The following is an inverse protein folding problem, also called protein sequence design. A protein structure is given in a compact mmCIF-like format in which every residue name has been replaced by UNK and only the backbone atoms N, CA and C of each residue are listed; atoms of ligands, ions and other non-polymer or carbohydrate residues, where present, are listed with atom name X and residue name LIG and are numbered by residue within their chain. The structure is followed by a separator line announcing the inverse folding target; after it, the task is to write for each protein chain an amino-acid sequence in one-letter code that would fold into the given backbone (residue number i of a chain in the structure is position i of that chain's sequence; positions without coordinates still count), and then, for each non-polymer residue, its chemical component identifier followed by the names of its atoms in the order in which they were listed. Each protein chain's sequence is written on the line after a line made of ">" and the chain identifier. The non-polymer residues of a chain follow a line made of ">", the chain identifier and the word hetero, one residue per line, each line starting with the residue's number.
data_IF_704615464389
#
_entry.id   IF_704615464389
#
_cell.length_a   1.000
_cell.length_b   1.000
_cell.length_c   1.000
_cell.angle_alpha   90.00
_cell.angle_beta   90.00
_cell.angle_gamma   90.00
#
_symmetry.space_group_name_H-M   'P 1'
#
loop_
_entity.id
_entity.type
_entity.pdbx_description
1 polymer ?
#
# COMPACT_ATOMS: atom_id res chain seq x y z
N UNK A 1 41.60 13.53 18.02
CA UNK A 1 40.48 13.32 18.29
C UNK A 1 40.27 13.92 19.92
N UNK A 2 39.43 14.92 19.83
CA UNK A 2 39.65 15.34 21.53
C UNK A 2 38.62 14.51 22.29
N UNK A 3 38.40 14.48 23.55
CA UNK A 3 37.67 13.94 24.63
C UNK A 3 37.37 15.07 25.06
N UNK A 4 35.53 14.67 24.38
CA UNK A 4 34.64 15.27 25.43
C UNK A 4 34.33 15.27 26.90
N UNK A 5 33.85 16.01 27.59
CA UNK A 5 33.39 15.82 29.02
C UNK A 5 32.15 15.51 29.03
N UNK A 6 31.19 14.72 30.04
CA UNK A 6 29.75 14.27 29.87
C UNK A 6 29.42 15.27 30.14
N UNK A 7 29.27 16.55 30.41
CA UNK A 7 28.73 17.50 30.59
C UNK A 7 28.42 18.21 28.84
N UNK A 8 29.28 18.03 28.53
CA UNK A 8 29.46 18.31 26.50
C UNK A 8 28.61 17.10 25.66
N UNK A 9 29.04 15.56 26.27
CA UNK A 9 28.11 15.20 25.71
C UNK A 9 26.48 14.94 26.01
N UNK A 10 26.12 15.60 27.22
CA UNK A 10 24.83 16.10 27.55
C UNK A 10 23.97 17.50 27.02
N UNK A 11 24.53 18.04 26.47
CA UNK A 11 24.72 19.31 25.87
C UNK A 11 23.40 18.63 24.59
N UNK A 12 22.28 19.64 24.69
CA UNK A 12 21.38 19.34 23.30
C UNK A 12 22.07 19.75 22.45
N UNK A 13 21.49 19.18 21.00
CA UNK A 13 22.56 19.87 19.45
C UNK A 13 21.47 20.34 19.10
N UNK A 14 22.36 21.65 18.92
CA UNK A 14 21.73 22.76 18.25
C UNK A 14 20.68 22.47 17.27
N UNK A 15 21.02 21.77 16.09
CA UNK A 15 20.39 21.28 14.78
C UNK A 15 18.69 20.75 15.04
N UNK A 16 19.08 19.45 16.05
CA UNK A 16 17.93 18.87 16.71
C UNK A 16 16.76 19.86 17.28
N UNK A 17 16.99 21.39 17.96
CA UNK A 17 16.10 21.87 18.42
C UNK A 17 15.44 22.64 17.32
N UNK A 18 16.36 22.78 16.15
CA UNK A 18 14.93 23.79 15.53
C UNK A 18 13.87 23.12 14.73
N UNK A 19 13.90 21.66 15.17
CA UNK A 19 12.51 20.85 14.40
C UNK A 19 11.74 21.37 15.56
N UNK A 20 10.54 21.45 15.21
CA UNK A 20 8.91 21.25 15.91
C UNK A 20 7.61 20.89 15.34
N UNK A 21 6.63 21.48 15.91
CA UNK A 21 5.37 21.47 15.30
C UNK A 21 5.25 21.98 14.27
N UNK A 22 5.12 22.47 13.85
CA UNK A 22 5.76 23.52 12.74
C UNK A 22 6.32 23.89 11.70
N UNK A 23 7.60 23.02 11.82
CA UNK A 23 8.40 22.45 10.99
C UNK A 23 9.39 22.56 11.26
N UNK A 24 10.49 23.13 10.76
CA UNK A 24 11.96 23.67 10.40
C UNK A 24 11.83 24.99 10.88
N UNK A 25 11.95 25.61 11.96
CA UNK A 25 12.66 27.04 12.70
C UNK A 25 12.36 27.30 13.67
N UNK A 26 11.89 27.14 14.42
CA UNK A 26 11.15 26.87 15.77
C UNK A 26 12.09 26.37 16.72
N UNK A 27 12.48 26.92 17.49
CA UNK A 27 13.88 26.30 18.28
C UNK A 27 12.79 25.76 19.72
N UNK A 28 13.17 24.77 20.23
CA UNK A 28 12.41 23.97 20.89
C UNK A 28 13.20 24.05 22.36
N UNK A 29 12.61 24.19 23.31
CA UNK A 29 13.76 24.03 24.35
C UNK A 29 14.63 22.64 24.71
N UNK A 30 15.12 22.37 25.08
CA UNK A 30 16.08 20.79 24.84
C UNK A 30 14.94 19.90 25.61
N UNK A 31 14.24 19.63 26.51
CA UNK A 31 13.00 19.45 27.24
C UNK A 31 11.68 19.39 26.26
N UNK A 32 11.49 19.96 25.57
CA UNK A 32 10.47 20.27 24.53
C UNK A 32 10.90 19.54 23.18
N UNK A 33 11.74 19.45 22.89
CA UNK A 33 12.41 18.60 21.84
C UNK A 33 12.50 17.48 22.16
N UNK A 34 12.40 16.87 23.16
CA UNK A 34 12.73 15.51 23.29
C UNK A 34 11.98 14.64 24.00
N UNK A 35 10.41 15.52 24.48
CA UNK A 35 9.42 15.17 24.91
C UNK A 35 8.68 15.33 23.22
N UNK A 36 8.75 16.49 21.99
CA UNK A 36 8.43 16.28 20.79
C UNK A 36 8.82 15.32 20.17
N UNK A 37 10.15 14.53 20.00
CA UNK A 37 10.52 13.53 19.07
C UNK A 37 9.84 12.01 19.47
N UNK A 38 9.68 12.22 20.64
CA UNK A 38 9.41 10.57 21.20
C UNK A 38 7.98 10.89 20.86
N UNK A 39 7.26 11.64 21.33
CA UNK A 39 5.57 11.37 20.90
C UNK A 39 5.55 11.61 19.53
N UNK A 40 6.08 11.48 18.21
CA UNK A 40 6.85 11.83 17.16
C UNK A 40 6.40 10.13 16.63
N UNK A 41 7.15 9.15 17.90
CA UNK A 41 7.50 7.83 17.75
C UNK A 41 6.71 6.89 18.62
N UNK A 42 6.00 7.62 19.34
CA UNK A 42 5.43 6.88 20.66
C UNK A 42 4.31 5.92 19.58
N UNK A 43 3.65 6.17 19.06
CA UNK A 43 2.29 5.36 18.26
C UNK A 43 3.13 3.13 17.20
N UNK A 44 5.01 3.88 17.24
CA UNK A 44 5.29 2.58 16.55
C UNK A 44 5.27 2.20 17.15
N UNK A 45 4.18 0.90 17.10
CA UNK A 45 4.01 -0.54 18.29
C UNK A 45 4.48 -1.78 17.15
N UNK A 46 4.70 -2.87 17.77
CA UNK A 46 5.08 -4.33 17.30
C UNK A 46 4.28 -5.03 17.94
N UNK A 47 3.62 -5.59 16.97
CA UNK A 47 2.60 -6.91 17.40
C UNK A 47 3.04 -7.63 18.23
N UNK A 48 2.15 -8.67 19.32
CA UNK A 48 2.76 -9.27 20.28
C UNK A 48 3.34 -10.48 19.43
N UNK A 49 3.39 -10.75 18.27
CA UNK A 49 3.43 -12.03 17.98
C UNK A 49 4.79 -11.90 16.78
N UNK A 50 5.18 -10.65 16.75
CA UNK A 50 6.44 -10.44 16.28
C UNK A 50 7.87 -11.01 16.94
N UNK A 51 9.27 -11.58 16.34
CA UNK A 51 10.17 -12.37 16.72
C UNK A 51 10.38 -11.10 17.19
N UNK A 52 11.19 -12.10 18.71
CA UNK A 52 11.85 -11.22 20.05
C UNK A 52 13.05 -10.58 19.60
N UNK A 53 13.62 -11.40 18.91
CA UNK A 53 15.06 -10.89 18.29
C UNK A 53 14.71 -9.28 17.18
N UNK A 54 13.72 -9.35 16.44
CA UNK A 54 13.10 -8.02 15.71
C UNK A 54 12.66 -7.47 16.58
N UNK A 55 11.65 -7.66 17.33
CA UNK A 55 11.17 -6.39 18.75
C UNK A 55 12.28 -6.00 19.35
N UNK A 56 13.21 -6.68 20.61
CA UNK A 56 14.28 -6.02 20.71
C UNK A 56 15.18 -5.08 19.60
N UNK A 57 15.07 -6.08 18.64
CA UNK A 57 16.36 -4.56 18.05
C UNK A 57 15.45 -2.78 17.76
N UNK A 58 13.72 -3.20 17.31
CA UNK A 58 13.09 -2.21 17.12
C UNK A 58 13.20 -1.11 18.60
N UNK A 59 12.72 -1.85 19.38
CA UNK A 59 12.68 -0.71 20.72
C UNK A 59 14.07 -0.59 20.77
N UNK A 60 15.31 -0.96 20.78
CA UNK A 60 16.62 -0.34 20.88
C UNK A 60 16.65 0.68 19.73
N UNK A 61 16.34 0.45 18.69
CA UNK A 61 15.84 2.14 17.29
C UNK A 61 15.38 3.02 17.83
N UNK A 62 14.02 2.74 18.55
CA UNK A 62 13.03 3.98 19.44
C UNK A 62 13.85 4.70 20.01
N UNK A 63 14.64 3.87 21.09
CA UNK A 63 15.45 4.45 21.77
C UNK A 63 16.36 5.16 21.78
N UNK A 64 17.42 4.97 20.62
CA UNK A 64 18.38 5.80 20.13
C UNK A 64 17.54 7.15 19.44
N UNK A 65 16.84 6.64 18.60
CA UNK A 65 15.98 7.97 18.09
C UNK A 65 15.95 9.24 19.03
N UNK A 66 15.16 8.96 20.28
CA UNK A 66 15.43 9.69 21.91
C UNK A 66 16.49 10.43 21.86
N UNK A 67 17.77 9.53 21.61
CA UNK A 67 18.82 10.10 21.82
C UNK A 67 19.57 11.39 20.76
N UNK A 68 18.76 11.10 19.55
CA UNK A 68 19.11 12.21 18.43
C UNK A 68 18.87 13.56 18.59
N UNK A 69 18.35 14.32 19.67
CA UNK A 69 18.69 15.40 20.54
C UNK A 69 19.44 15.74 21.22
N UNK A 70 20.65 14.79 21.42
CA UNK A 70 21.62 15.16 21.99
C UNK A 70 22.86 15.46 20.80
N UNK A 71 22.50 14.38 19.63
CA UNK A 71 23.31 14.46 18.76
C UNK A 71 23.17 13.90 17.38
N UNK A 72 22.36 15.45 16.50
CA UNK A 72 22.11 15.24 15.50
C UNK A 72 22.06 14.24 14.45
N UNK A 73 23.62 13.60 14.14
CA UNK A 73 23.93 12.44 12.94
C UNK A 73 23.30 11.51 13.26
N UNK A 74 22.71 11.20 14.96
CA UNK A 74 21.82 9.80 15.25
C UNK A 74 21.05 9.47 14.70
N UNK A 75 20.02 10.58 14.00
CA UNK A 75 19.01 10.26 13.01
C UNK A 75 19.28 9.76 11.46
N UNK A 76 20.39 10.23 10.93
CA UNK A 76 21.31 9.43 10.19
C UNK A 76 21.21 7.92 10.29
N UNK A 77 22.08 7.61 10.91
CA UNK A 77 22.22 6.56 12.17
C UNK A 77 20.94 5.41 11.95
N UNK A 78 20.22 6.01 12.04
CA UNK A 78 18.60 5.53 12.77
C UNK A 78 17.83 4.72 11.15
N UNK A 79 18.15 5.51 10.31
CA UNK A 79 17.55 5.72 8.58
C UNK A 79 18.54 4.50 7.85
N UNK A 80 19.46 4.39 8.30
CA UNK A 80 20.50 3.69 7.46
C UNK A 80 20.11 2.18 8.55
N UNK A 81 20.29 1.93 9.77
CA UNK A 81 19.75 0.87 10.73
C UNK A 81 18.54 0.35 10.52
N UNK A 82 17.04 1.20 10.14
CA UNK A 82 16.34 0.87 9.69
C UNK A 82 16.28 -0.06 8.55
N UNK A 83 16.93 0.46 7.64
CA UNK A 83 16.69 -0.71 6.39
C UNK A 83 17.22 -2.23 6.63
N UNK A 84 18.49 -2.45 7.27
CA UNK A 84 18.87 -3.60 7.60
C UNK A 84 18.35 -4.43 8.76
N UNK A 85 17.57 -3.51 9.50
CA UNK A 85 16.37 -4.19 10.06
C UNK A 85 15.22 -4.65 9.63
N UNK A 86 14.85 -4.20 8.33
CA UNK A 86 13.67 -4.56 7.06
C UNK A 86 14.35 -6.09 6.28
N UNK A 87 15.82 -6.77 6.59
CA UNK A 87 16.11 -7.65 6.23
C UNK A 87 15.96 -8.38 7.68
N UNK A 88 16.62 -8.02 8.55
CA UNK A 88 16.39 -8.80 10.04
C UNK A 88 15.24 -9.28 10.11
N UNK A 89 14.19 -8.34 9.77
CA UNK A 89 12.66 -8.87 10.29
C UNK A 89 11.80 -10.06 9.14
N UNK A 90 12.62 -9.57 7.69
CA UNK A 90 12.10 -10.98 6.49
C UNK A 90 12.84 -12.15 7.15
N UNK A 91 13.95 -12.20 7.83
CA UNK A 91 14.91 -13.40 7.61
C UNK A 91 14.04 -14.65 9.03
N UNK A 92 13.90 -13.53 10.28
CA UNK A 92 13.30 -13.95 11.37
C UNK A 92 11.89 -14.57 10.88
N UNK A 93 10.79 -13.44 10.22
CA UNK A 93 9.76 -14.44 9.45
C UNK A 93 9.83 -15.57 8.48
N UNK A 94 10.90 -15.46 7.63
CA UNK A 94 11.08 -16.71 6.78
C UNK A 94 11.50 -17.59 7.14
N UNK A 95 12.28 -18.00 8.59
CA UNK A 95 12.62 -18.87 9.40
C UNK A 95 11.30 -19.69 9.83
N UNK A 96 10.44 -18.56 10.58
CA UNK A 96 9.22 -19.03 11.38
C UNK A 96 8.30 -19.88 10.70
N UNK A 97 8.48 -19.22 9.00
CA UNK A 97 7.41 -19.42 7.99
C UNK A 97 7.66 -21.41 7.21
N UNK A 98 9.48 -21.31 7.60
CA UNK A 98 9.98 -22.56 7.28
C UNK A 98 9.37 -23.38 8.46
N UNK A 99 8.55 -23.40 9.49
CA UNK A 99 8.36 -24.73 9.88
C UNK A 99 9.17 -26.11 10.28
N UNK A 100 10.33 -25.40 9.97
CA UNK A 100 11.55 -26.28 10.25
C UNK A 100 12.25 -27.36 9.34
N UNK A 101 11.45 -26.58 7.68
CA UNK A 101 12.40 -27.59 6.78
C UNK A 101 11.67 -26.53 5.42
N UNK A 102 12.65 -26.66 4.67
CA UNK A 102 12.66 -26.08 3.28
C UNK A 102 13.18 -27.07 2.22
N UNK A 103 11.72 -26.66 1.43
CA UNK A 103 11.60 -27.69 -0.38
C UNK A 103 12.04 -26.80 -1.18
N UNK A 104 13.05 -27.03 -1.92
CA UNK A 104 13.41 -26.79 -3.56
C UNK A 104 13.21 -27.86 -4.28
N UNK A 105 12.72 -27.27 -5.85
CA UNK A 105 12.27 -28.27 -6.95
C UNK A 105 13.29 -27.66 -7.62
N UNK A 106 13.16 -28.56 -8.62
CA UNK A 106 13.81 -28.33 -10.10
C UNK A 106 12.77 -27.72 -10.86
N UNK A 107 12.72 -26.68 -11.20
CA UNK A 107 11.76 -25.96 -12.37
C UNK A 107 10.94 -26.88 -13.12
N UNK A 108 11.63 -28.08 -14.01
CA UNK A 108 10.76 -28.98 -14.68
C UNK A 108 10.80 -29.89 -14.13
N UNK A 109 10.43 -30.06 -12.77
CA UNK A 109 9.95 -30.98 -11.76
C UNK A 109 10.47 -32.15 -11.56
N UNK A 110 11.32 -32.45 -12.28
CA UNK A 110 12.61 -33.60 -12.65
C UNK A 110 12.99 -34.33 -10.73
N UNK A 111 13.59 -33.22 -10.07
CA UNK A 111 13.77 -33.58 -8.78
C UNK A 111 13.13 -32.48 -7.47
N UNK A 112 12.93 -32.80 -6.10
CA UNK A 112 12.78 -32.04 -4.91
C UNK A 112 13.85 -32.59 -4.02
N UNK A 113 14.68 -31.36 -3.17
CA UNK A 113 15.03 -31.46 -2.24
C UNK A 113 14.39 -30.68 -1.08
N UNK A 114 14.12 -31.38 0.22
CA UNK A 114 13.87 -31.04 1.45
C UNK A 114 14.88 -31.20 2.28
N UNK A 115 15.06 -29.68 3.11
CA UNK A 115 16.20 -30.18 4.17
C UNK A 115 15.61 -29.35 5.10
N UNK A 116 16.37 -29.84 6.44
CA UNK A 116 15.95 -29.21 8.03
C UNK A 116 16.88 -27.59 8.36
N UNK A 117 15.56 -26.89 8.56
CA UNK A 117 16.62 -25.33 8.66
C UNK A 117 15.89 -24.74 9.91
N UNK A 118 17.08 -24.34 10.79
CA UNK A 118 16.85 -24.00 12.50
C UNK A 118 16.78 -22.15 12.31
N UNK A 119 17.85 -21.54 11.43
CA UNK A 119 18.29 -20.61 11.57
C UNK A 119 18.30 -20.34 10.06
N UNK A 120 18.83 -19.22 10.02
CA UNK A 120 18.81 -18.31 8.14
C UNK A 120 20.15 -18.55 7.72
N UNK A 121 20.70 -18.69 8.81
CA UNK A 121 22.34 -19.34 8.28
C UNK A 121 22.29 -20.76 7.45
N UNK A 122 21.58 -21.66 8.02
CA UNK A 122 21.43 -22.73 7.22
C UNK A 122 20.33 -22.80 6.26
N UNK A 123 19.58 -21.74 5.79
CA UNK A 123 19.02 -21.21 4.52
C UNK A 123 19.71 -20.96 3.28
N UNK A 124 21.09 -20.00 3.99
CA UNK A 124 22.09 -19.67 2.95
C UNK A 124 23.05 -20.68 2.39
N UNK A 125 23.62 -21.76 3.84
CA UNK A 125 24.29 -22.77 3.50
C UNK A 125 23.22 -23.56 2.46
N UNK A 126 22.36 -23.98 2.47
CA UNK A 126 21.32 -25.08 1.81
C UNK A 126 21.47 -24.26 0.32
N UNK A 127 21.25 -23.03 0.29
CA UNK A 127 20.98 -22.25 -0.95
C UNK A 127 22.41 -22.27 -2.21
N UNK A 128 23.52 -21.77 -1.45
CA UNK A 128 24.83 -22.40 -1.71
C UNK A 128 25.17 -23.83 -2.39
N UNK A 129 24.72 -24.95 -1.28
CA UNK A 129 25.15 -26.13 -1.97
C UNK A 129 23.76 -26.15 -3.40
N UNK A 130 23.09 -25.82 -2.83
CA UNK A 130 22.16 -26.32 -4.23
C UNK A 130 22.55 -25.35 -5.42
N UNK A 131 23.33 -24.29 -5.31
CA UNK A 131 24.19 -23.53 -6.87
C UNK A 131 25.02 -24.20 -7.35
N UNK A 132 25.62 -24.71 -5.80
CA UNK A 132 26.85 -25.95 -6.69
C UNK A 132 26.36 -27.23 -7.47
N UNK A 133 25.72 -27.55 -6.68
CA UNK A 133 24.73 -28.59 -7.43
C UNK A 133 24.25 -28.60 -9.25
N UNK A 134 23.70 -27.32 -9.04
CA UNK A 134 23.33 -26.92 -10.48
C UNK A 134 23.66 -26.64 -11.42
N UNK A 135 25.12 -25.96 -10.93
CA UNK A 135 26.42 -26.11 -11.11
C UNK A 135 27.12 -26.92 -12.07
N UNK A 136 27.10 -28.28 -11.20
CA UNK A 136 27.69 -29.46 -11.61
C UNK A 136 26.84 -30.12 -12.70
N UNK A 137 25.43 -30.06 -12.41
CA UNK A 137 24.16 -30.68 -13.27
C UNK A 137 24.89 -29.57 -15.01
N UNK A 138 24.56 -28.79 -14.73
CA UNK A 138 25.40 -28.01 -16.28
C UNK A 138 25.98 -28.40 -16.57
N UNK A 139 27.91 -28.87 -16.23
CA UNK A 139 28.90 -29.21 -16.24
C UNK A 139 28.31 -30.36 -17.38
N UNK A 140 27.20 -31.20 -17.18
CA UNK A 140 26.80 -32.76 -17.52
C UNK A 140 25.78 -32.17 -18.45
N UNK A 141 25.84 -31.15 -19.10
CA UNK A 141 24.82 -30.91 -20.07
C UNK A 141 22.89 -31.07 -19.31
N UNK A 142 23.01 -30.96 -18.21
CA UNK A 142 21.63 -31.12 -17.52
C UNK A 142 21.27 -29.61 -16.81
N UNK A 143 20.16 -29.11 -17.87
CA UNK A 143 19.91 -28.06 -17.22
C UNK A 143 19.14 -27.70 -15.74
N UNK A 144 19.62 -27.74 -14.93
CA UNK A 144 18.98 -27.45 -13.28
C UNK A 144 18.71 -26.11 -12.83
N UNK A 145 17.84 -25.47 -12.11
CA UNK A 145 16.97 -24.64 -11.58
C UNK A 145 16.67 -25.16 -10.49
N UNK A 146 16.78 -24.55 -9.62
CA UNK A 146 16.74 -24.74 -7.91
C UNK A 146 15.65 -23.93 -8.19
N UNK A 147 14.21 -24.25 -7.92
CA UNK A 147 12.87 -22.78 -7.13
C UNK A 147 12.50 -23.28 -5.71
N UNK A 148 11.97 -22.13 -5.10
CA UNK A 148 11.82 -22.34 -3.36
C UNK A 148 10.01 -22.51 -3.68
N UNK A 149 9.67 -23.95 -3.82
CA UNK A 149 8.16 -23.69 -2.98
C UNK A 149 7.45 -22.88 -2.35
N UNK A 150 6.47 -22.45 -2.55
CA UNK A 150 5.66 -21.60 -1.68
C UNK A 150 4.48 -21.76 -1.93
N UNK A 151 3.64 -22.41 -0.97
CA UNK A 151 2.13 -23.18 -1.36
C UNK A 151 2.44 -23.51 -2.94
N UNK A 152 1.65 -23.56 -3.53
CA UNK A 152 1.45 -24.04 -4.89
C UNK A 152 2.12 -23.62 -5.93
N UNK A 153 3.16 -22.60 -5.96
CA UNK A 153 3.97 -21.70 -6.12
C UNK A 153 5.46 -21.90 -6.42
N UNK A 154 6.07 -22.00 -7.50
CA UNK A 154 7.90 -22.60 -7.79
C UNK A 154 8.32 -20.73 -7.57
N UNK A 155 9.15 -20.08 -6.88
CA UNK A 155 9.70 -18.93 -7.31
C UNK A 155 11.25 -19.17 -7.26
N UNK A 156 11.86 -18.20 -7.65
CA UNK A 156 13.45 -18.08 -7.95
C UNK A 156 13.37 -17.92 -6.23
N UNK A 157 14.87 -18.20 -5.64
CA UNK A 157 15.28 -18.31 -4.67
C UNK A 157 16.71 -18.30 -4.14
N UNK A 158 17.51 -17.53 -3.65
CA UNK A 158 18.63 -17.26 -3.30
C UNK A 158 19.42 -17.31 -1.91
N UNK A 159 18.68 -17.08 -1.24
CA UNK A 159 18.87 -16.40 -0.08
C UNK A 159 19.57 -14.98 0.46
N UNK A 160 18.76 -14.31 -0.77
CA UNK A 160 19.77 -12.73 -0.74
C UNK A 160 18.17 -11.64 -0.58
N UNK A 161 18.57 -10.81 -0.19
CA UNK A 161 17.31 -9.82 0.50
C UNK A 161 15.84 -9.64 -0.35
N UNK A 162 16.81 -9.72 -2.01
CA UNK A 162 15.99 -10.25 -3.37
C UNK A 162 14.53 -11.77 -2.84
N UNK A 163 15.49 -12.47 -2.69
CA UNK A 163 14.87 -13.77 -2.83
C UNK A 163 13.98 -13.62 -1.95
N UNK A 164 14.40 -13.13 -0.14
CA UNK A 164 13.24 -12.84 0.60
C UNK A 164 12.03 -11.91 0.38
N UNK A 165 12.31 -11.08 -0.45
CA UNK A 165 10.80 -10.49 -0.78
C UNK A 165 10.29 -10.86 -1.63
N UNK A 166 11.03 -12.05 -2.72
CA UNK A 166 9.79 -12.38 -3.75
C UNK A 166 8.98 -12.96 -2.86
N UNK A 167 9.85 -14.20 -2.09
CA UNK A 167 8.87 -15.23 -1.04
C UNK A 167 7.89 -14.23 -0.53
N UNK A 168 8.12 -13.74 0.42
CA UNK A 168 7.53 -12.47 0.71
C UNK A 168 5.97 -12.05 0.74
N UNK A 169 6.37 -11.42 -0.58
CA UNK A 169 4.87 -11.05 -2.00
C UNK A 169 3.97 -12.73 -2.11
N UNK A 170 5.19 -13.55 -2.80
CA UNK A 170 4.17 -14.82 -3.50
C UNK A 170 3.49 -15.71 -2.23
N UNK A 171 4.29 -15.17 -0.37
CA UNK A 171 3.43 -16.35 0.69
C UNK A 171 2.73 -15.07 0.98
N UNK A 172 2.21 -13.86 0.19
CA UNK A 172 0.87 -13.28 0.43
C UNK A 172 1.19 -12.31 2.14
N UNK A 173 2.32 -12.13 2.43
CA UNK A 173 2.81 -11.64 3.23
C UNK A 173 2.60 -10.21 3.37
N UNK A 174 3.04 -9.38 1.87
CA UNK A 174 3.06 -8.20 1.60
C UNK A 174 2.30 -7.72 0.71
N UNK A 175 1.31 -6.64 1.22
CA UNK A 175 0.03 -6.53 0.21
C UNK A 175 0.55 -4.94 -0.39
N UNK A 176 0.07 -5.01 -1.50
CA UNK A 176 -0.37 -3.09 -2.15
C UNK A 176 0.63 -3.43 -3.23
N UNK A 177 0.52 -2.48 -3.83
CA UNK A 177 1.17 -2.57 -5.48
C UNK A 177 2.32 -1.20 -4.84
N UNK A 178 1.68 0.32 -4.53
CA UNK A 178 3.06 1.00 -4.68
C UNK A 178 3.95 0.64 -3.73
N UNK A 179 3.49 -0.26 -2.60
CA UNK A 179 4.47 -0.57 -1.73
C UNK A 179 5.66 -1.42 -2.43
N UNK A 180 5.61 -2.00 -3.72
CA UNK A 180 6.48 -2.55 -3.97
C UNK A 180 7.43 -1.27 -4.97
N UNK A 181 7.44 -0.45 -5.57
CA UNK A 181 7.92 0.74 -5.97
C UNK A 181 8.83 1.14 -4.76
N UNK A 182 8.19 1.43 -3.47
CA UNK A 182 8.72 1.50 -2.14
C UNK A 182 9.96 0.59 -1.93
N UNK A 183 9.32 -0.66 -1.64
CA UNK A 183 10.57 -1.71 -1.08
C UNK A 183 11.41 -1.82 -2.09
N UNK A 184 11.65 -1.44 -3.53
CA UNK A 184 12.66 -1.70 -4.95
C UNK A 184 13.70 -0.82 -4.02
N UNK A 185 13.35 0.89 -3.98
CA UNK A 185 13.93 1.52 -3.60
C UNK A 185 14.37 1.11 -2.14
N UNK A 186 14.22 0.87 -1.16
CA UNK A 186 14.48 0.19 -0.25
C UNK A 186 15.68 -0.61 -0.54
N UNK A 187 15.41 -1.45 -1.33
CA UNK A 187 16.64 -2.79 -1.94
C UNK A 187 17.73 -2.00 -1.95
N UNK A 188 17.63 -1.20 -3.16
CA UNK A 188 19.14 -0.09 -3.62
C UNK A 188 19.60 0.71 -2.27
N UNK A 189 18.52 1.53 -1.25
CA UNK A 189 19.15 2.15 -0.39
C UNK A 189 20.32 1.59 0.34
N UNK A 190 19.46 0.33 0.91
CA UNK A 190 20.35 -1.13 2.10
C UNK A 190 21.21 -1.53 1.44
N UNK A 191 21.76 -1.19 -0.31
CA UNK A 191 23.02 -1.65 -0.91
C UNK A 191 23.89 -0.19 -0.28
N UNK A 192 23.34 0.77 -0.65
CA UNK A 192 23.93 1.42 -0.71
C UNK A 192 24.58 1.86 0.70
N UNK A 193 24.07 1.66 2.14
CA UNK A 193 24.05 1.34 3.31
C UNK A 193 25.48 0.52 3.45
N UNK A 194 25.20 -1.07 2.85
CA UNK A 194 25.68 -2.10 2.96
C UNK A 194 27.37 -1.55 2.31
N UNK A 195 27.53 -0.69 0.96
CA UNK A 195 28.46 -0.43 0.37
C UNK A 195 28.64 1.02 0.34
N UNK A 196 28.77 1.72 1.29
CA UNK A 196 28.95 3.55 1.95
C UNK A 196 29.69 4.15 0.76
N UNK A 197 29.41 5.01 -0.01
CA UNK A 197 30.12 6.10 -0.79
C UNK A 197 30.31 7.53 -0.54
N UNK A 198 29.52 7.71 0.48
CA UNK A 198 29.77 9.00 1.29
C UNK A 198 28.76 9.25 2.41
N UNK A 199 29.30 10.28 3.44
CA UNK A 199 28.07 10.37 4.35
C UNK A 199 26.73 10.92 3.86
N UNK A 200 25.85 10.09 4.56
CA UNK A 200 24.20 10.77 4.27
C UNK A 200 23.59 11.43 5.47
N UNK A 201 22.89 12.79 4.99
CA UNK A 201 22.82 13.41 6.07
C UNK A 201 20.91 12.89 6.00
N UNK A 202 20.44 12.97 7.06
CA UNK A 202 19.30 12.62 7.21
C UNK A 202 18.61 13.41 8.51
N UNK A 203 17.28 14.01 8.26
CA UNK A 203 16.18 14.66 9.34
C UNK A 203 15.48 13.93 10.68
N UNK A 204 15.15 14.34 11.82
CA UNK A 204 14.48 13.76 12.83
C UNK A 204 13.21 13.23 11.87
N UNK A 205 12.46 14.18 11.36
CA UNK A 205 11.31 13.57 10.53
C UNK A 205 11.71 12.82 9.78
N UNK A 206 12.33 12.87 8.50
CA UNK A 206 12.65 11.33 7.88
C UNK A 206 12.99 10.30 8.62
N UNK A 207 13.49 10.53 9.44
CA UNK A 207 14.16 8.97 10.57
C UNK A 207 12.77 8.84 11.28
N UNK A 208 11.96 9.79 12.01
CA UNK A 208 10.46 9.30 12.10
C UNK A 208 9.65 8.74 11.55
N UNK A 209 9.76 8.70 10.26
CA UNK A 209 8.78 8.56 9.24
C UNK A 209 9.15 7.08 8.82
N UNK A 210 10.70 6.99 8.49
CA UNK A 210 11.48 5.37 8.27
C UNK A 210 11.02 4.85 9.36
N UNK A 211 11.04 5.03 10.70
CA UNK A 211 10.53 4.25 11.91
C UNK A 211 9.05 3.76 12.03
N UNK A 212 8.40 4.58 11.37
CA UNK A 212 6.69 4.16 11.30
C UNK A 212 6.87 3.53 10.26
N UNK A 213 7.62 3.60 8.86
CA UNK A 213 7.16 2.79 7.65
C UNK A 213 8.01 1.24 7.93
N UNK A 214 8.88 1.17 8.97
CA UNK A 214 9.45 -0.21 9.61
C UNK A 214 8.67 -0.87 10.32
N UNK A 215 7.87 0.03 11.32
CA UNK A 215 6.66 -0.55 12.06
C UNK A 215 5.79 -1.07 11.34
N UNK A 216 5.13 -0.64 10.36
CA UNK A 216 3.96 -1.13 9.40
C UNK A 216 4.54 -2.36 8.71
N UNK A 217 5.79 -2.31 8.03
CA UNK A 217 6.74 -3.14 7.46
C UNK A 217 6.65 -4.26 7.98
N UNK A 218 7.49 -4.47 9.39
CA UNK A 218 7.43 -5.63 10.24
C UNK A 218 5.80 -5.92 10.82
N UNK A 219 4.78 -5.07 11.24
CA UNK A 219 3.86 -6.07 11.56
C UNK A 219 2.99 -6.32 10.23
N UNK A 220 3.29 -5.76 9.25
CA UNK A 220 2.58 -6.91 8.14
C UNK A 220 3.10 -7.79 7.57
N UNK A 221 4.83 -8.20 7.86
CA UNK A 221 5.29 -9.81 7.43
C UNK A 221 4.04 -10.36 8.65
N UNK A 222 3.96 -9.85 9.64
CA UNK A 222 3.40 -10.63 10.63
C UNK A 222 1.93 -10.94 10.74
N UNK A 223 1.36 -10.39 9.49
CA UNK A 223 -0.07 -10.16 9.09
C UNK A 223 -0.88 -9.20 10.18
N UNK A 224 -0.39 -8.39 10.63
CA UNK A 224 -0.83 -7.17 11.16
C UNK A 224 -1.05 -5.89 10.15
N UNK A 225 -1.77 -5.95 9.75
CA UNK A 225 -2.40 -4.43 9.48
C UNK A 225 -1.70 -3.09 10.08
N UNK A 226 -1.86 -1.72 9.84
CA UNK A 226 -1.06 -0.82 10.20
C UNK A 226 -2.80 0.12 10.41
N UNK A 227 -3.22 0.58 12.20
CA UNK A 227 -4.19 1.41 11.52
C UNK A 227 -3.73 2.97 11.13
N UNK A 228 -4.58 3.09 10.07
CA UNK A 228 -3.75 4.65 10.18
C UNK A 228 -2.32 4.40 9.21
N UNK A 229 -1.55 3.43 8.56
CA UNK A 229 -0.76 3.11 8.17
C UNK A 229 -0.81 3.71 6.83
N UNK A 230 0.71 3.81 6.38
CA UNK A 230 0.74 4.44 4.81
C UNK A 230 1.45 3.59 4.04
N UNK A 231 2.04 2.38 4.33
CA UNK A 231 2.52 1.63 2.93
C UNK A 231 1.53 0.43 3.45
N UNK A 232 1.03 0.08 4.60
CA UNK A 232 0.25 -1.28 4.38
C UNK A 232 -0.58 -1.11 6.08
N UNK A 233 -1.50 -0.14 5.25
CA UNK A 233 -3.02 0.35 6.39
C UNK A 233 -3.77 -1.00 6.27
N UNK A 234 -4.26 -1.12 7.84
CA UNK A 234 -5.83 -1.84 8.08
C UNK A 234 -6.56 -0.74 7.23
N UNK A 235 -7.95 -2.23 7.06
CA UNK A 235 -8.92 -1.75 6.81
C UNK A 235 -9.39 -0.59 7.43
N UNK A 236 -9.68 0.71 6.14
CA UNK A 236 -10.26 1.89 6.41
C UNK A 236 -11.85 1.75 7.00
N UNK A 237 -12.31 2.60 8.00
CA UNK A 237 -13.96 2.31 8.44
C UNK A 237 -14.35 3.40 6.83
N UNK A 238 -15.57 2.87 6.35
CA UNK A 238 -16.74 3.59 6.18
C UNK A 238 -17.36 4.51 6.72
N UNK A 239 -18.17 5.31 6.64
CA UNK A 239 -19.54 5.81 7.40
C UNK A 239 -20.58 6.55 6.16
N UNK A 240 -21.93 6.23 6.99
CA UNK A 240 -22.73 7.02 5.98
C UNK A 240 -22.25 8.39 5.85
N UNK A 241 -22.23 9.16 4.64
CA UNK A 241 -21.62 10.25 3.90
C UNK A 241 -23.20 11.07 3.30
N UNK A 242 -23.15 11.94 3.51
CA UNK A 242 -24.25 12.83 2.49
C UNK A 242 -23.32 13.57 1.30
N UNK A 243 -23.70 13.50 0.38
CA UNK A 243 -22.99 14.31 -0.62
C UNK A 243 -24.04 15.25 -1.59
N UNK A 244 -23.46 16.47 -1.05
CA UNK A 244 -24.72 17.56 -1.45
C UNK A 244 -24.27 18.26 -2.77
N UNK A 245 -25.06 18.71 -3.83
CA UNK A 245 -24.21 19.53 -4.76
C UNK A 245 -25.79 20.52 -5.11
N UNK A 246 -25.19 21.30 -6.27
CA UNK A 246 -26.19 22.24 -6.85
C UNK A 246 -25.55 22.61 -8.10
N UNK A 247 -26.69 23.58 -9.27
CA UNK A 247 -25.98 23.97 -10.29
C UNK A 247 -24.95 24.69 -10.80
N UNK A 248 -24.91 25.50 -9.24
CA UNK A 248 -24.07 26.62 -9.20
C UNK A 248 -22.45 26.07 -8.71
N UNK A 249 -22.62 24.80 -8.84
CA UNK A 249 -21.26 24.07 -8.94
C UNK A 249 -20.76 23.89 -7.45
N UNK A 250 -21.35 24.60 -6.33
CA UNK A 250 -21.39 24.44 -4.81
C UNK A 250 -21.54 22.65 -4.32
N UNK A 251 -20.61 21.90 -3.48
CA UNK A 251 -20.56 20.70 -2.93
C UNK A 251 -20.26 21.03 -1.92
N UNK A 252 -20.96 20.14 -1.15
CA UNK A 252 -20.36 19.97 0.22
C UNK A 252 -20.70 18.16 0.57
N UNK A 253 -19.91 17.84 1.43
CA UNK A 253 -19.68 16.28 2.23
C UNK A 253 -19.68 16.45 3.36
N UNK A 254 -20.98 15.76 4.16
CA UNK A 254 -21.15 15.60 5.88
C UNK A 254 -21.50 14.45 6.29
N UNK A 255 -21.22 14.09 7.58
CA UNK A 255 -21.49 13.27 7.75
C UNK A 255 -23.00 12.90 7.91
N UNK A 256 -24.05 11.79 7.39
CA UNK A 256 -25.21 11.33 7.95
C UNK A 256 -26.23 12.39 9.10
N UNK A 257 -25.48 12.03 10.21
CA UNK A 257 -25.81 12.82 11.16
C UNK A 257 -26.48 14.64 11.23
N UNK A 258 -25.53 14.69 10.27
CA UNK A 258 -25.96 16.38 10.30
C UNK A 258 -27.28 16.90 9.29
N UNK A 259 -27.77 15.44 8.87
CA UNK A 259 -29.27 15.74 8.07
C UNK A 259 -30.69 16.17 9.18
N UNK A 260 -29.75 15.66 10.64
CA UNK A 260 -31.01 16.44 11.82
C UNK A 260 -30.86 17.70 11.96
N UNK A 261 -29.33 18.55 11.63
CA UNK A 261 -29.03 19.65 12.31
C UNK A 261 -28.93 20.76 11.34
N UNK A 262 -29.04 20.38 10.03
CA UNK A 262 -29.46 21.99 8.94
C UNK A 262 -30.35 21.90 8.64
N UNK A 263 -30.33 23.36 8.09
CA UNK A 263 -31.77 23.59 7.76
C UNK A 263 -31.85 23.26 5.85
N UNK A 264 -32.82 23.11 5.37
CA UNK A 264 -33.05 22.35 3.75
C UNK A 264 -32.43 23.65 3.10
N UNK A 265 -31.28 23.39 2.76
CA UNK A 265 -30.88 24.62 1.52
C UNK A 265 -31.73 24.47 0.64
N UNK A 266 -32.03 25.19 -0.11
CA UNK A 266 -32.95 25.06 -1.42
C UNK A 266 -32.04 24.77 -2.84
N UNK A 267 -32.50 24.31 -3.70
CA UNK A 267 -31.18 24.10 -4.98
C UNK A 267 -30.25 22.82 -4.63
N UNK A 268 -29.86 22.26 -3.61
CA UNK A 268 -29.10 21.36 -3.47
C UNK A 268 -29.90 19.88 -3.65
N UNK A 269 -29.10 18.99 -4.30
CA UNK A 269 -29.51 17.64 -4.59
C UNK A 269 -28.70 16.27 -3.77
N UNK A 270 -28.97 16.24 -2.83
CA UNK A 270 -28.58 15.09 -1.88
C UNK A 270 -28.23 13.26 -2.63
N UNK A 271 -27.14 13.26 -1.83
CA UNK A 271 -27.29 11.85 -2.08
C UNK A 271 -26.42 10.95 -1.05
N UNK A 272 -26.64 9.63 -0.68
CA UNK A 272 -26.12 8.84 0.47
C UNK A 272 -25.40 8.02 -0.06
N UNK A 273 -24.03 8.08 0.52
CA UNK A 273 -22.92 7.18 -0.27
C UNK A 273 -22.12 6.55 1.50
N UNK A 274 -21.63 5.28 1.17
CA UNK A 274 -20.86 4.40 2.17
C UNK A 274 -19.84 5.02 1.90
N UNK A 275 -18.72 5.73 2.42
CA UNK A 275 -17.70 5.97 2.29
C UNK A 275 -16.20 6.55 3.33
N UNK A 276 -15.22 6.56 2.93
CA UNK A 276 -14.04 6.58 4.55
C UNK A 276 -14.47 8.16 4.25
N UNK A 277 -15.20 8.54 5.47
CA UNK A 277 -15.03 10.01 5.88
C UNK A 277 -14.91 10.33 7.04
N UNK A 278 -13.88 10.96 7.72
CA UNK A 278 -13.33 11.26 8.40
C UNK A 278 -12.00 12.38 8.57
N UNK A 279 -13.33 13.41 9.03
CA UNK A 279 -12.96 14.83 8.97
C UNK A 279 -11.43 15.19 10.00
N UNK A 280 -10.17 15.64 9.07
CA UNK A 280 -9.03 16.27 9.65
C UNK A 280 -8.49 14.99 10.02
N UNK A 281 -8.76 13.69 9.83
CA UNK A 281 -7.63 12.17 9.75
C UNK A 281 -6.75 12.60 8.51
N UNK A 282 -5.92 11.70 9.12
CA UNK A 282 -5.29 11.94 7.96
C UNK A 282 -5.59 10.91 6.49
N UNK A 283 -5.88 10.07 6.55
CA UNK A 283 -6.66 9.70 5.59
C UNK A 283 -8.19 9.85 4.98
N UNK A 284 -8.20 11.20 4.93
CA UNK A 284 -9.14 12.23 4.46
C UNK A 284 -8.57 12.11 2.65
N UNK A 285 -9.68 11.54 1.70
CA UNK A 285 -9.29 10.98 0.91
C UNK A 285 -9.56 12.93 0.10
N UNK A 286 -8.95 12.92 -0.57
CA UNK A 286 -8.28 14.10 -1.51
C UNK A 286 -9.44 14.59 -2.61
N UNK A 287 -10.13 12.96 -2.91
CA UNK A 287 -11.38 12.93 -4.33
C UNK A 287 -12.47 12.88 -4.08
N UNK A 288 -12.89 13.36 -2.61
CA UNK A 288 -14.57 13.25 -2.14
C UNK A 288 -15.37 13.76 -3.38
N UNK A 289 -14.73 15.23 -4.04
CA UNK A 289 -15.52 16.28 -4.65
C UNK A 289 -16.05 15.34 -6.31
N UNK A 290 -15.49 14.49 -6.44
CA UNK A 290 -15.26 13.29 -7.77
C UNK A 290 -16.67 12.38 -7.79
N UNK A 291 -17.10 12.22 -6.86
CA UNK A 291 -17.88 11.14 -6.55
C UNK A 291 -18.82 10.58 -8.09
N UNK A 292 -18.73 9.60 -8.23
CA UNK A 292 -19.75 9.18 -8.89
C UNK A 292 -20.29 7.24 -8.90
N UNK A 293 -21.28 7.79 -8.81
CA UNK A 293 -22.20 5.85 -8.64
C UNK A 293 -21.44 4.71 -9.31
N UNK A 294 -21.12 5.19 -10.86
CA UNK A 294 -20.79 3.73 -11.61
C UNK A 294 -19.52 3.69 -12.16
N UNK A 295 -18.40 4.87 -11.48
CA UNK A 295 -17.50 5.07 -11.92
C UNK A 295 -16.25 5.01 -10.12
N UNK A 296 -15.01 4.22 -10.28
CA UNK A 296 -14.34 4.20 -9.29
C UNK A 296 -13.19 5.77 -9.11
N UNK A 297 -14.02 6.96 -8.72
CA UNK A 297 -13.13 8.53 -8.91
C UNK A 297 -12.56 8.88 -7.58
N UNK A 298 -12.96 8.15 -6.50
CA UNK A 298 -12.50 8.60 -5.25
C UNK A 298 -11.11 7.45 -5.24
N UNK A 299 -10.23 8.19 -4.00
CA UNK A 299 -8.99 7.18 -3.67
C UNK A 299 -9.64 5.86 -2.77
N UNK A 300 -10.93 6.07 -1.98
CA UNK A 300 -11.33 5.12 -1.17
C UNK A 300 -12.57 4.43 -1.94
N UNK A 301 -13.02 3.19 -1.83
CA UNK A 301 -14.43 2.66 -2.32
C UNK A 301 -15.53 3.29 -2.21
N UNK A 302 -16.29 3.82 -2.78
CA UNK A 302 -17.42 5.09 -2.38
C UNK A 302 -18.75 3.69 -3.16
N UNK A 303 -19.95 3.33 -1.62
CA UNK A 303 -21.00 2.35 -2.58
C UNK A 303 -21.88 3.63 -2.41
N UNK A 304 -22.32 3.66 -3.73
CA UNK A 304 -24.18 4.58 -3.17
C UNK A 304 -25.06 3.74 -2.80
N UNK A 305 -26.01 4.20 -2.49
CA UNK A 305 -27.16 3.95 -1.55
C UNK A 305 -28.75 4.51 -1.87
N UNK A 306 -28.66 6.18 -1.49
CA UNK A 306 -29.64 6.70 -2.56
C UNK A 306 -29.50 8.11 -2.62
N UNK A 307 -30.27 8.39 -3.48
CA UNK A 307 -30.60 9.76 -4.18
C UNK A 307 -30.49 9.96 -5.93
N UNK A 308 -30.03 10.82 -6.26
CA UNK A 308 -30.24 12.53 -5.78
C UNK A 308 -31.79 12.77 -5.41
N UNK A 309 -32.02 12.98 -4.12
CA UNK A 309 -33.18 13.81 -3.57
C UNK A 309 -32.90 15.46 -2.93
N UNK A 310 -33.69 15.62 -2.05
CA UNK A 310 -33.98 16.80 -1.39
C UNK A 310 -33.60 15.69 0.35
N UNK A 311 -32.88 16.75 1.12
CA UNK A 311 -32.31 16.17 2.25
C UNK A 311 -33.58 16.14 3.10
N UNK A 312 -34.80 16.58 2.98
CA UNK A 312 -35.97 15.76 3.96
C UNK A 312 -35.79 14.15 3.22
N UNK A 313 -35.99 14.12 2.29
CA UNK A 313 -36.14 12.89 1.61
C UNK A 313 -35.13 11.85 2.09
N UNK A 314 -33.92 12.35 1.90
CA UNK A 314 -32.68 11.82 2.43
C UNK A 314 -32.60 11.06 3.90
N UNK A 315 -33.01 12.52 4.92
CA UNK A 315 -33.30 11.77 6.27
C UNK A 315 -34.48 11.15 6.44
N UNK A 316 -35.43 10.78 5.71
CA UNK A 316 -36.55 9.83 5.78
C UNK A 316 -35.92 8.17 5.30
N UNK A 317 -35.33 8.40 4.22
CA UNK A 317 -34.32 7.35 3.83
C UNK A 317 -33.58 6.98 4.91
N UNK A 318 -32.63 7.56 5.29
CA UNK A 318 -31.67 7.22 6.50
C UNK A 318 -32.24 6.60 7.74
N UNK A 319 -33.55 7.27 8.23
CA UNK A 319 -33.97 6.74 9.23
C UNK A 319 -34.66 5.66 9.45
N UNK A 320 -34.74 5.36 7.97
CA UNK A 320 -36.17 4.18 7.92
C UNK A 320 -35.08 2.74 7.35
N UNK A 321 -34.28 3.01 6.64
CA UNK A 321 -33.15 2.07 6.46
C UNK A 321 -32.46 1.86 7.26
N UNK A 322 -31.36 2.58 8.18
CA UNK A 322 -30.28 2.42 8.71
C UNK A 322 -29.45 1.79 8.45
N UNK A 323 -28.59 2.49 7.42
CA UNK A 323 -27.73 2.26 6.61
C UNK A 323 -26.21 1.60 7.80
N UNK A 324 -25.55 0.46 8.13
CA UNK A 324 -24.69 0.73 8.59
C UNK A 324 -23.35 0.90 7.61
N UNK A 325 -22.19 1.95 8.56
CA UNK A 325 -20.48 1.89 8.39
C UNK A 325 -20.20 0.33 8.33
N UNK A 326 -19.09 0.32 7.48
CA UNK A 326 -18.50 -0.93 6.99
C UNK A 326 -16.90 -0.80 7.36
N UNK A 327 -16.00 -1.75 6.88
CA UNK A 327 -14.38 -1.12 6.54
C UNK A 327 -14.02 -1.90 5.36
N UNK A 328 -13.09 -1.60 4.00
CA UNK A 328 -12.82 -1.52 2.97
C UNK A 328 -11.44 -1.57 2.94
N UNK A 329 -10.80 -2.61 2.75
CA UNK A 329 -9.30 -3.16 1.91
C UNK A 329 -9.00 -1.65 0.93
N UNK A 330 -8.16 -0.96 1.11
CA UNK A 330 -7.47 -0.11 0.46
C UNK A 330 -6.68 -0.57 -0.63
N UNK A 331 -6.22 -1.87 -0.77
CA UNK A 331 -4.93 -2.08 -1.35
C UNK A 331 -5.32 -3.20 -2.10
N UNK A 332 -4.88 -3.60 -3.38
CA UNK A 332 -4.63 -4.39 -4.14
C UNK A 332 -5.89 -4.68 -4.93
N UNK A 333 -7.05 -3.74 -5.08
CA UNK A 333 -8.10 -3.54 -5.69
C UNK A 333 -8.25 -3.90 -7.08
N UNK A 334 -9.11 -4.81 -7.17
CA UNK A 334 -9.39 -5.32 -8.77
C UNK A 334 -10.31 -4.05 -9.51
N UNK A 335 -9.77 -3.43 -10.63
CA UNK A 335 -10.25 -2.22 -11.45
C UNK A 335 -10.04 -2.67 -12.91
N UNK A 336 -11.22 -2.38 -13.57
CA UNK A 336 -11.59 -2.55 -14.75
C UNK A 336 -11.80 -1.00 -15.64
N UNK A 337 -11.02 -0.83 -16.49
CA UNK A 337 -10.87 0.51 -17.38
C UNK A 337 -11.55 -0.02 -18.55
N UNK A 338 -12.15 0.70 -19.14
CA UNK A 338 -12.64 0.55 -20.66
C UNK A 338 -12.25 1.71 -21.12
N UNK A 339 -11.40 1.30 -22.64
CA UNK A 339 -10.76 2.21 -24.12
C UNK A 339 -11.41 2.44 -24.89
N UNK A 340 -12.49 3.02 -25.50
CA UNK A 340 -13.52 3.10 -26.91
C UNK A 340 -13.50 4.26 -27.80
N UNK A 341 -13.15 4.38 -29.16
CA UNK A 341 -12.87 5.48 -30.08
C UNK A 341 -11.79 6.07 -29.59
N UNK A 342 -10.77 6.10 -28.78
CA UNK A 342 -9.54 6.86 -28.14
C UNK A 342 -10.06 7.57 -27.04
N UNK A 343 -11.22 7.30 -26.17
CA UNK A 343 -11.51 7.58 -25.18
C UNK A 343 -10.80 6.87 -24.13
N UNK A 344 -10.60 6.98 -22.92
CA UNK A 344 -10.19 6.04 -21.28
C UNK A 344 -11.47 6.79 -20.89
N UNK A 345 -11.86 5.78 -20.22
CA UNK A 345 -13.18 6.00 -19.13
C UNK A 345 -12.52 5.72 -18.10
N UNK A 346 -13.44 6.33 -16.95
CA UNK A 346 -12.34 6.15 -15.38
C UNK A 346 -12.77 4.62 -15.11
N UNK A 347 -11.99 4.48 -14.08
CA UNK A 347 -12.25 2.52 -13.52
C UNK A 347 -13.43 2.56 -13.51
N UNK A 348 -13.73 1.09 -13.10
CA UNK A 348 -14.77 0.64 -12.23
C UNK A 348 -14.76 -0.49 -11.76
N UNK A 349 -15.86 -0.57 -10.99
CA UNK A 349 -15.38 -2.03 -9.65
C UNK A 349 -16.04 -3.14 -11.14
N UNK A 350 -15.70 -4.15 -10.62
CA UNK A 350 -15.87 -5.14 -11.43
C UNK A 350 -17.05 -5.94 -11.64
N UNK A 351 -18.47 -5.23 -10.74
CA UNK A 351 -19.76 -5.46 -10.32
C UNK A 351 -20.81 -4.77 -11.49
N UNK A 352 -19.65 -3.54 -11.35
CA UNK A 352 -20.63 -2.28 -12.75
C UNK A 352 -20.17 -2.72 -13.57
N UNK A 353 -18.96 -3.04 -14.06
CA UNK A 353 -18.74 -3.24 -15.67
C UNK A 353 -19.32 -4.06 -15.69
N UNK A 354 -19.59 -5.18 -14.98
CA UNK A 354 -20.36 -6.44 -15.77
C UNK A 354 -21.70 -6.81 -15.71
N UNK A 355 -22.37 -5.53 -15.22
CA UNK A 355 -23.63 -4.65 -15.19
C UNK A 355 -23.99 -3.66 -15.97
N UNK A 356 -23.14 -3.51 -17.35
CA UNK A 356 -23.52 -2.55 -18.41
C UNK A 356 -24.09 -3.28 -19.42
N UNK A 357 -25.13 -2.59 -20.27
CA UNK A 357 -25.58 -3.00 -21.15
C UNK A 357 -24.55 -3.21 -22.56
N UNK A 358 -25.28 -3.62 -23.81
CA UNK A 358 -24.31 -3.79 -25.09
C UNK A 358 -23.51 -2.82 -25.69
N UNK A 359 -24.33 -1.62 -25.61
CA UNK A 359 -23.37 -0.22 -26.23
C UNK A 359 -22.43 -0.14 -25.32
N UNK A 360 -22.64 0.30 -23.85
CA UNK A 360 -21.40 0.32 -22.83
C UNK A 360 -20.30 -0.79 -22.76
N UNK A 361 -20.56 -1.79 -23.05
CA UNK A 361 -19.82 -2.97 -23.06
C UNK A 361 -18.54 -2.95 -24.71
N UNK A 362 -18.99 -1.80 -25.60
CA UNK A 362 -17.83 -1.99 -26.35
C UNK A 362 -16.63 -1.30 -26.40
N UNK A 363 -15.83 -1.51 -27.03
CA UNK A 363 -14.47 -0.71 -27.01
C UNK A 363 -13.70 -1.97 -26.51
N UNK A 364 -12.45 -1.61 -26.10
CA UNK A 364 -10.97 -2.45 -25.67
C UNK A 364 -11.17 -2.34 -23.85
N UNK A 365 -11.31 -3.72 -23.44
CA UNK A 365 -11.07 -3.53 -21.72
C UNK A 365 -9.92 -4.66 -21.31
N UNK A 366 -9.98 -3.62 -19.74
CA UNK A 366 -8.21 -4.10 -18.95
C UNK A 366 -8.72 -4.34 -17.75
N UNK A 367 -8.24 -5.45 -16.90
CA UNK A 367 -8.74 -5.68 -15.84
C UNK A 367 -7.47 -5.78 -15.14
N UNK A 368 -7.32 -4.29 -14.10
CA UNK A 368 -6.15 -3.98 -13.44
C UNK A 368 -5.86 -4.36 -11.96
N UNK A 369 -5.25 -5.08 -11.29
CA UNK A 369 -5.10 -4.85 -9.64
C UNK A 369 -4.13 -3.64 -9.44
N UNK A 370 -4.93 -2.33 -8.73
CA UNK A 370 -4.08 -1.37 -8.46
C UNK A 370 -4.52 -1.14 -7.02
N UNK A 371 -3.84 -0.27 -6.26
CA UNK A 371 -4.40 0.51 -4.84
C UNK A 371 -5.36 1.35 -5.09
N UNK A 372 -5.06 2.12 -6.03
CA UNK A 372 -6.01 3.72 -6.46
C UNK A 372 -6.22 3.28 -7.93
N UNK A 373 -7.59 3.74 -7.95
CA UNK A 373 -7.70 3.92 -9.55
C UNK A 373 -7.14 4.81 -10.53
N UNK A 374 -6.56 6.04 -9.98
CA UNK A 374 -6.15 6.70 -10.66
C UNK A 374 -4.42 5.77 -11.67
N UNK A 375 -3.79 4.80 -10.42
CA UNK A 375 -3.37 4.01 -11.27
C UNK A 375 -3.55 3.16 -12.16
N UNK A 376 -4.57 2.49 -11.99
CA UNK A 376 -5.20 1.78 -13.53
C UNK A 376 -5.41 2.71 -14.25
N UNK A 377 -6.21 3.92 -14.57
CA UNK A 377 -6.37 4.88 -15.13
C UNK A 377 -5.18 5.09 -15.76
N UNK A 378 -4.20 5.67 -14.87
CA UNK A 378 -2.98 6.11 -15.90
C UNK A 378 -1.79 5.17 -16.71
N UNK A 379 -2.18 3.91 -15.72
CA UNK A 379 -1.43 2.86 -16.84
C UNK A 379 -2.08 2.52 -18.19
N UNK A 380 -3.87 2.47 -18.38
CA UNK A 380 -4.26 2.32 -19.34
C UNK A 380 -3.83 3.46 -20.20
N UNK A 381 -3.92 4.71 -19.82
CA UNK A 381 -3.40 5.83 -20.74
C UNK A 381 -2.17 5.39 -21.06
N UNK A 382 -1.19 5.16 -20.14
CA UNK A 382 0.67 4.65 -20.81
C UNK A 382 0.45 3.61 -22.18
N UNK A 383 -0.69 2.84 -22.09
CA UNK A 383 -0.42 2.09 -23.12
C UNK A 383 -1.44 2.50 -24.54
N UNK A 384 -2.15 3.07 -24.17
CA UNK A 384 -2.77 3.85 -25.27
C UNK A 384 -1.92 5.08 -25.98
N UNK A 385 -1.06 5.75 -25.17
CA UNK A 385 0.14 6.85 -25.82
C UNK A 385 1.05 5.90 -26.02
N UNK A 386 1.33 4.42 -26.29
CA UNK A 386 2.73 4.10 -26.24
C UNK A 386 3.61 4.08 -25.62
N UNK A 387 3.37 4.59 -24.77
CA UNK A 387 4.67 4.61 -23.84
C UNK A 387 5.38 3.36 -23.70
N UNK A 388 6.62 3.29 -23.47
CA UNK A 388 7.72 2.32 -22.80
C UNK A 388 7.20 1.91 -21.60
N UNK A 389 7.42 0.29 -21.68
CA UNK A 389 7.83 -0.32 -20.65
C UNK A 389 6.49 -0.55 -19.90
N UNK A 390 5.49 -0.37 -20.23
CA UNK A 390 4.09 0.03 -20.03
C UNK A 390 3.66 -1.96 -20.00
N UNK A 391 3.52 -2.97 -19.55
CA UNK A 391 2.55 -4.37 -19.33
C UNK A 391 1.45 -4.47 -20.09
N UNK A 392 1.70 -5.52 -21.09
CA UNK A 392 -0.08 -5.28 -22.03
C UNK A 392 -0.17 -7.20 -21.52
N UNK A 393 0.47 -7.40 -20.88
CA UNK A 393 0.59 -9.11 -20.97
C UNK A 393 0.01 -9.19 -19.57
N UNK A 394 -0.60 -10.37 -18.74
CA UNK A 394 -0.53 -10.88 -17.15
C UNK A 394 0.64 -10.64 -16.89
N UNK A 395 0.60 -10.03 -15.83
CA UNK A 395 1.76 -9.74 -14.60
C UNK A 395 2.34 -8.55 -13.89
N UNK A 396 3.17 -8.12 -13.36
CA UNK A 396 3.62 -7.07 -13.08
C UNK A 396 3.98 -5.84 -13.62
N UNK A 397 3.50 -4.41 -13.55
CA UNK A 397 3.71 -3.51 -14.63
C UNK A 397 5.78 -3.03 -14.26
N UNK A 398 6.42 -2.89 -15.09
CA UNK A 398 7.66 -2.11 -15.09
C UNK A 398 7.36 -0.72 -14.76
N UNK A 399 6.58 -0.24 -15.82
CA UNK A 399 6.36 1.01 -15.58
C UNK A 399 5.54 1.94 -14.63
N UNK A 400 4.59 1.32 -13.72
CA UNK A 400 3.91 1.74 -12.63
C UNK A 400 3.43 0.76 -12.09
N UNK A 401 3.14 1.06 -10.41
CA UNK A 401 2.25 0.48 -9.46
C UNK A 401 1.08 -0.66 -9.79
N UNK A 402 0.74 -1.35 -11.13
CA UNK A 402 0.02 -2.30 -11.09
C UNK A 402 -0.01 -3.61 -11.79
N UNK A 403 -0.44 -4.43 -11.36
CA UNK A 403 -0.77 -5.90 -12.40
C UNK A 403 -2.09 -5.35 -12.85
N UNK A 404 -1.70 -6.12 -14.33
CA UNK A 404 -2.35 -6.41 -15.36
C UNK A 404 -2.70 -8.05 -15.27
N UNK A 405 -4.34 -8.03 -15.23
CA UNK A 405 -4.81 -9.59 -14.93
C UNK A 405 -5.07 -10.09 -16.40
N UNK A 406 -6.13 -9.06 -16.98
CA UNK A 406 -5.93 -9.47 -18.46
C UNK A 406 -6.39 -7.81 -19.08
N UNK A 407 -6.80 -8.38 -20.37
CA UNK A 407 -7.12 -7.17 -21.66
C UNK A 407 -7.38 -7.73 -22.40
N UNK A 408 -8.83 -7.44 -23.36
CA UNK A 408 -9.47 -7.33 -24.76
C UNK A 408 -10.54 -7.12 -24.61
N UNK A 409 -11.82 -8.18 -25.07
CA UNK A 409 -13.29 -7.49 -24.94
C UNK A 409 -13.64 -7.64 -23.67
N UNK A 410 -15.01 -7.01 -23.32
CA UNK A 410 -15.53 -6.88 -22.00
C UNK A 410 -15.76 -8.24 -21.13
N UNK A 411 -16.12 -9.04 -22.03
CA UNK A 411 -16.28 -10.79 -21.26
C UNK A 411 -14.76 -11.43 -20.99
N UNK A 412 -13.60 -10.90 -21.87
CA UNK A 412 -12.31 -11.51 -21.24
C UNK A 412 -11.51 -10.68 -19.92
N UNK A 413 -12.23 -9.53 -20.31
CA UNK A 413 -11.55 -8.68 -18.62
C UNK A 413 -12.65 -9.24 -17.71
N UNK A 414 -14.01 -8.96 -17.58
CA UNK A 414 -14.13 -9.83 -16.82
C UNK A 414 -14.39 -11.17 -15.84
N UNK A 415 -14.00 -12.25 -16.90
CA UNK A 415 -13.54 -13.34 -16.81
C UNK A 415 -12.06 -13.38 -15.89
N UNK A 416 -11.17 -12.65 -15.95
CA UNK A 416 -10.20 -12.15 -15.57
C UNK A 416 -10.17 -11.53 -14.60
N UNK A 417 -11.07 -10.55 -14.13
CA UNK A 417 -11.24 -10.08 -12.60
C UNK A 417 -11.97 -11.49 -11.88
N UNK A 418 -12.90 -12.34 -12.46
CA UNK A 418 -13.42 -13.65 -11.75
C UNK A 418 -12.38 -14.39 -11.45
N UNK A 419 -11.31 -14.56 -12.56
CA UNK A 419 -10.56 -15.55 -11.73
C UNK A 419 -9.96 -14.96 -10.51
N UNK A 420 -9.85 -13.66 -10.79
CA UNK A 420 -8.64 -13.02 -9.40
C UNK A 420 -9.94 -13.12 -7.79
N UNK A 421 -11.08 -12.49 -8.19
CA UNK A 421 -11.81 -12.62 -7.03
C UNK A 421 -12.75 -13.07 -6.45
N UNK A 422 -13.25 -14.70 -7.76
CA UNK A 422 -14.44 -15.30 -7.65
C UNK A 422 -15.72 -14.81 -7.66
N UNK A 423 -17.00 -15.42 -7.97
CA UNK A 423 -18.01 -15.17 -8.97
C UNK A 423 -18.72 -13.71 -8.79
N UNK A 424 -18.61 -12.68 -9.58
CA UNK A 424 -18.95 -11.63 -9.98
C UNK A 424 -20.36 -11.14 -9.77
N UNK A 425 -21.16 -10.29 -9.38
CA UNK A 425 -22.85 -10.14 -9.14
C UNK A 425 -22.53 -9.16 -9.63
N UNK A 426 -23.34 -9.00 -10.91
CA UNK A 426 -23.46 -7.65 -11.91
C UNK A 426 -24.47 -6.78 -11.00
N UNK A 427 -24.42 -5.39 -11.07
CA UNK A 427 -24.85 -4.44 -10.44
C UNK A 427 -24.77 -3.48 -11.74
N UNK A 428 -26.05 -2.40 -11.51
CA UNK A 428 -26.47 -1.19 -12.56
C UNK A 428 -26.78 -0.64 -11.64
N UNK A 429 -25.37 0.79 -10.86
CA UNK A 429 -25.76 1.54 -10.01
C UNK A 429 -26.57 2.96 -11.08
N UNK A 430 -27.49 3.79 -10.71
CA UNK A 430 -27.96 4.70 -11.36
C UNK A 430 -26.98 5.88 -11.49
N UNK A 431 -26.75 6.64 -12.89
CA UNK A 431 -25.84 7.75 -13.82
C UNK A 431 -25.81 8.99 -12.75
N UNK A 432 -26.01 8.96 -11.33
CA UNK A 432 -25.67 9.69 -10.44
C UNK A 432 -24.32 10.07 -9.77
N UNK A 433 -23.81 11.01 -10.24
CA UNK A 433 -21.79 11.44 -9.97
C UNK A 433 -22.17 13.34 -9.65
N UNK A 434 -21.27 13.94 -9.24
CA UNK A 434 -20.86 15.02 -9.22
C UNK A 434 -20.93 15.88 -10.38
N UNK A 435 -21.44 17.03 -10.62
CA UNK A 435 -21.69 17.72 -12.37
C UNK A 435 -20.09 18.06 -12.89
N UNK A 436 -19.30 18.20 -11.77
CA UNK A 436 -17.51 18.93 -12.04
C UNK A 436 -16.64 17.98 -11.89
N UNK A 437 -15.70 17.76 -12.83
CA UNK A 437 -15.00 16.61 -12.12
C UNK A 437 -13.50 17.19 -13.12
N UNK A 438 -12.98 17.72 -11.82
CA UNK A 438 -11.65 18.15 -12.47
C UNK A 438 -10.56 16.79 -12.93
N UNK A 439 -10.73 16.00 -12.40
CA UNK A 439 -9.39 14.90 -12.41
C UNK A 439 -10.14 13.96 -13.58
N UNK A 440 -11.37 13.98 -14.20
CA UNK A 440 -12.29 12.64 -14.53
C UNK A 440 -13.21 13.64 -15.82
N UNK A 441 -12.91 13.92 -17.17
CA UNK A 441 -13.38 14.59 -17.84
C UNK A 441 -14.65 14.37 -19.12
N UNK A 442 -14.03 12.50 -19.08
CA UNK A 442 -14.78 11.64 -19.55
C UNK A 442 -15.22 10.88 -18.99
N UNK A 443 -16.72 11.26 -18.12
CA UNK A 443 -17.79 10.15 -17.28
C UNK A 443 -18.91 10.63 -18.66
N UNK A 444 -19.61 9.28 -19.17
CA UNK A 444 -20.38 8.85 -20.09
C UNK A 444 -21.08 10.27 -21.13
#
# INVERSE_FOLDING_TARGET
>A
MEIHSLQELQTADRMSLAFGPHGLGSSLSPESAAEFQQLRIAECELAAEVAEGTRRSFERLKRVFAYGVLCYDVYALIDDHALLMREQALRDRFVQWCHGSLTFEDAVGSASVTEPVTSYRDVHTLCESLKKRAARARSKGVPQQWKLRVGGELIAFNGTLFGLRTWARCARLLRGRRSRGIEAVQSTLRNDVAHPVGFQGGTPVDAALTLHDLAEFINQLWGRPTPGGRLYPAPVPREIAVIAWNDGGRVQITDARSLREGEDTEGLSHVLARAVFLPGARTEDAHWMEFDARFETTQYPMDYLWGPGTRSAALAWWEREQPQGDTVDPLDRVLLVREHDGVIYPPMRPEVAAGLNSLEQEGSWHSIRADFPIDAYGHVRGLTNREADHARRPGDCRACSVYVLGSGSHRQAVDAAETALGTIRPVQPPPVCVPHSLHWPNRF
#
